data_IF_700246506596
#
_entry.id   IF_700246506596
#
_cell.length_a   1.000
_cell.length_b   1.000
_cell.length_c   1.000
_cell.angle_alpha   90.00
_cell.angle_beta   90.00
_cell.angle_gamma   90.00
#
_symmetry.space_group_name_H-M   'P 1'
#
loop_
_entity.id
_entity.type
_entity.pdbx_description
1 polymer ?
#
# COMPACT_ATOMS: atom_id res chain seq x y z
N UNK A 1 1.04 4.95 -18.99
CA UNK A 1 0.99 3.79 -18.60
C UNK A 1 -0.21 3.31 -18.92
N UNK A 2 -0.37 1.92 -19.76
CA UNK A 2 -1.26 1.19 -20.52
C UNK A 2 -2.20 0.55 -19.81
N UNK A 3 -2.98 0.40 -20.03
CA UNK A 3 -4.47 -0.57 -18.88
C UNK A 3 -3.86 -1.82 -18.13
N UNK A 4 -3.39 -2.42 -19.12
CA UNK A 4 -2.29 -3.99 -19.33
C UNK A 4 -1.49 -3.86 -18.53
N UNK A 5 -0.73 -2.26 -17.97
CA UNK A 5 0.48 -2.68 -16.99
C UNK A 5 -0.40 -2.32 -15.52
N UNK A 6 -1.26 -1.38 -15.29
CA UNK A 6 -2.07 -1.49 -14.39
C UNK A 6 -2.28 -2.58 -13.59
N UNK A 7 -3.59 -3.41 -14.98
CA UNK A 7 -3.81 -4.41 -14.17
C UNK A 7 -2.63 -6.13 -13.65
N UNK A 8 -1.89 -5.32 -14.51
CA UNK A 8 -0.39 -6.54 -13.90
C UNK A 8 0.51 -5.92 -12.39
N UNK A 9 0.08 -4.48 -12.39
CA UNK A 9 0.59 -4.16 -11.11
C UNK A 9 -0.68 -4.38 -9.91
N UNK A 10 -1.92 -4.68 -10.71
CA UNK A 10 -2.88 -4.43 -9.41
C UNK A 10 -3.09 -6.27 -8.91
N UNK A 11 -2.45 -7.23 -9.80
CA UNK A 11 -2.41 -8.46 -9.34
C UNK A 11 -1.00 -8.99 -8.77
N UNK A 12 0.06 -8.36 -8.71
CA UNK A 12 1.12 -8.07 -7.37
C UNK A 12 0.69 -7.70 -6.26
N UNK A 13 0.24 -6.71 -6.76
CA UNK A 13 -0.24 -6.12 -4.97
C UNK A 13 -1.04 -6.85 -4.25
N UNK A 14 -1.87 -7.25 -4.97
CA UNK A 14 -2.75 -8.46 -4.49
C UNK A 14 -2.39 -9.78 -3.71
N UNK A 15 -1.08 -10.00 -4.75
CA UNK A 15 -0.61 -11.41 -4.26
C UNK A 15 0.25 -10.88 -3.03
N UNK A 16 0.88 -9.87 -3.19
CA UNK A 16 2.00 -9.24 -1.62
C UNK A 16 1.12 -9.18 -0.40
N UNK A 17 -0.27 -8.55 -0.88
CA UNK A 17 -0.75 -8.34 0.79
C UNK A 17 -1.18 -9.51 1.18
N UNK A 18 -1.60 -11.17 0.54
CA UNK A 18 -1.37 -12.38 0.95
C UNK A 18 -0.13 -12.87 1.90
N UNK A 19 1.01 -12.28 1.97
CA UNK A 19 2.11 -12.44 2.14
C UNK A 19 1.48 -12.33 3.97
N UNK A 20 1.64 -13.44 4.63
CA UNK A 20 1.58 -13.19 6.27
C UNK A 20 2.84 -11.93 6.90
N UNK A 21 3.80 -11.98 6.14
CA UNK A 21 4.61 -11.00 6.41
C UNK A 21 4.39 -9.10 6.65
N UNK A 22 2.85 -9.29 5.76
CA UNK A 22 2.20 -8.23 5.43
C UNK A 22 1.00 -8.21 5.79
N UNK A 23 0.91 -8.81 7.39
CA UNK A 23 -0.87 -8.85 7.57
C UNK A 23 -0.81 -7.59 8.74
N UNK A 24 0.77 -6.90 9.08
CA UNK A 24 0.71 -6.02 9.86
C UNK A 24 1.49 -4.56 9.18
N UNK A 25 0.66 -3.43 9.65
CA UNK A 25 0.88 -2.30 9.14
C UNK A 25 2.76 -1.79 9.88
N UNK A 26 3.32 -1.45 8.66
CA UNK A 26 4.82 -0.97 8.44
C UNK A 26 4.92 -0.21 9.97
N UNK A 27 4.56 0.85 10.33
CA UNK A 27 4.81 1.49 11.03
C UNK A 27 3.81 1.53 12.85
N UNK A 28 2.88 0.96 12.77
CA UNK A 28 2.04 1.15 13.83
C UNK A 28 1.96 -0.56 14.59
N UNK A 29 2.42 -1.60 13.47
CA UNK A 29 2.02 -2.87 13.98
C UNK A 29 0.33 -3.29 13.97
N UNK A 30 -0.61 -2.36 13.23
CA UNK A 30 -1.89 -2.52 13.51
C UNK A 30 -2.35 -3.69 12.46
N UNK A 31 -3.44 -4.50 12.63
CA UNK A 31 -3.45 -5.64 12.00
C UNK A 31 -4.58 -5.23 10.67
N UNK A 32 -4.15 -5.89 9.82
CA UNK A 32 -4.89 -5.86 8.11
C UNK A 32 -4.76 -4.40 6.89
N UNK A 33 -3.44 -3.99 7.38
CA UNK A 33 -3.20 -2.69 6.48
C UNK A 33 -3.92 -2.96 5.08
N UNK A 34 -4.51 -1.55 4.72
CA UNK A 34 -5.09 -2.16 3.56
C UNK A 34 -4.38 -0.64 2.22
N UNK A 35 -3.68 -0.41 2.91
CA UNK A 35 -3.40 0.74 1.89
C UNK A 35 -1.84 0.83 1.85
N UNK A 36 -1.20 0.84 0.46
CA UNK A 36 -0.01 0.49 0.43
C UNK A 36 0.53 1.80 0.02
N UNK A 37 2.23 2.26 0.18
CA UNK A 37 3.44 3.32 -0.01
C UNK A 37 4.02 2.39 -0.90
N UNK A 38 3.56 2.71 -2.65
CA UNK A 38 4.48 2.18 -3.40
C UNK A 38 5.62 2.18 -4.13
N UNK A 39 6.20 3.34 -2.99
CA UNK A 39 7.81 3.51 -3.54
C UNK A 39 8.46 3.22 -2.27
N UNK A 40 7.87 2.96 -1.61
CA UNK A 40 8.79 2.55 -0.31
C UNK A 40 8.16 1.12 0.33
N UNK A 41 7.92 0.46 -0.56
CA UNK A 41 7.84 -1.05 -0.54
C UNK A 41 6.86 -1.47 0.87
N UNK A 42 6.04 -0.41 1.19
CA UNK A 42 5.27 -0.91 2.82
C UNK A 42 3.93 -1.04 2.48
N UNK A 43 3.16 -2.05 3.47
CA UNK A 43 1.99 -1.83 3.63
C UNK A 43 1.47 -1.12 5.14
N UNK A 44 0.73 -0.16 5.26
CA UNK A 44 0.23 0.65 6.29
C UNK A 44 -1.38 0.62 6.54
N UNK A 45 -1.88 0.68 7.46
CA UNK A 45 -3.17 1.17 7.93
C UNK A 45 -3.78 2.26 7.34
N UNK A 46 -5.11 2.65 7.96
CA UNK A 46 -5.94 3.82 7.54
C UNK A 46 -5.27 5.18 8.06
N UNK A 47 -4.69 5.06 9.79
CA UNK A 47 -4.50 6.24 9.82
C UNK A 47 -2.92 6.47 9.41
N UNK A 48 -2.34 5.30 9.63
CA UNK A 48 -0.38 5.64 8.93
C UNK A 48 -0.77 6.26 7.32
N UNK A 49 -1.74 5.72 6.22
CA UNK A 49 -1.93 5.79 5.65
C UNK A 49 -1.91 7.78 5.04
N UNK A 50 -2.73 7.83 6.46
CA UNK A 50 -3.01 9.32 6.27
C UNK A 50 -1.98 10.40 6.67
N UNK A 51 -1.14 10.10 7.89
CA UNK A 51 0.28 10.36 7.73
C UNK A 51 1.31 10.41 6.80
N UNK A 52 1.36 9.53 5.78
CA UNK A 52 2.21 9.09 4.74
C UNK A 52 1.44 10.39 3.63
N UNK A 53 0.22 10.80 3.50
CA UNK A 53 -0.21 11.36 2.45
C UNK A 53 0.16 13.05 3.10
N UNK A 54 0.14 13.70 4.39
CA UNK A 54 0.59 14.43 5.26
C UNK A 54 2.15 14.79 5.07
N UNK A 55 3.18 13.93 4.58
CA UNK A 55 4.40 13.51 4.00
C UNK A 55 4.06 14.43 2.64
N UNK A 56 3.62 14.33 1.59
CA UNK A 56 3.27 14.55 0.19
C UNK A 56 3.98 13.35 -0.62
N UNK A 57 3.47 13.38 -2.00
CA UNK A 57 3.73 12.59 -2.54
C UNK A 57 5.34 12.52 -3.53
N UNK A 58 6.04 13.32 -2.84
CA UNK A 58 7.81 13.28 -3.63
C UNK A 58 8.43 12.61 -2.13
N UNK A 59 7.69 12.12 -0.84
CA UNK A 59 8.34 11.07 -0.09
C UNK A 59 7.17 9.88 -0.03
N UNK A 60 5.75 9.99 -0.12
CA UNK A 60 5.06 8.87 -0.26
C UNK A 60 4.54 8.89 -1.00
N UNK A 61 3.95 7.88 -1.98
CA UNK A 61 3.27 7.57 -2.82
C UNK A 61 2.31 6.59 -2.40
N UNK A 62 0.52 6.96 -1.63
CA UNK A 62 -0.24 5.94 -1.21
C UNK A 62 -1.08 5.67 -2.12
N UNK A 63 -1.67 3.94 -2.34
CA UNK A 63 -2.38 3.87 -2.98
C UNK A 63 -3.35 3.00 -1.75
N UNK A 64 -4.69 2.71 -2.26
CA UNK A 64 -5.19 1.61 -1.37
C UNK A 64 -5.41 0.61 -2.07
N UNK A 65 -4.94 -0.44 -1.58
CA UNK A 65 -4.74 -1.82 -1.99
C UNK A 65 -5.81 -2.66 -2.73
N UNK A 66 -7.49 -2.36 -2.21
CA UNK A 66 -8.82 -3.04 -2.57
C UNK A 66 -9.54 -1.71 -2.91
N UNK A 67 -9.07 -0.52 -3.03
CA UNK A 67 -10.33 -0.18 -3.18
C UNK A 67 -9.74 1.29 -3.86
N UNK A 68 -9.69 1.35 -5.04
CA UNK A 68 -8.84 1.77 -6.55
C UNK A 68 -10.28 1.92 -7.59
#
# INVERSE_FOLDING_TARGET
ISSQEKDKAQKILDACIKNPDNRHCADCNALGPRWASMNLGIFVCLNCSGIHRRLGVHISKVKSVTLD
#
